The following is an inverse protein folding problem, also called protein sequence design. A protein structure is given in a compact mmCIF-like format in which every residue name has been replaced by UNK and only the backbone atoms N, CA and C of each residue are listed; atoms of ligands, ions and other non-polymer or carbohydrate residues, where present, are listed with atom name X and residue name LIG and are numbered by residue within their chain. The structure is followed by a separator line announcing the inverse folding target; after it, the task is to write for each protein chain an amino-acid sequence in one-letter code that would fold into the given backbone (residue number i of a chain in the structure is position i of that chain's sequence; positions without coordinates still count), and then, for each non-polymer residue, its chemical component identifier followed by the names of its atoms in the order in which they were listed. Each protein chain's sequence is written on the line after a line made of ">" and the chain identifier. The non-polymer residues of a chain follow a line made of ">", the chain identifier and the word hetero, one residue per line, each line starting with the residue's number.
data_IF_492927629569
#
_entry.id   IF_492927629569
#
_cell.length_a   1.000
_cell.length_b   1.000
_cell.length_c   1.000
_cell.angle_alpha   90.00
_cell.angle_beta   90.00
_cell.angle_gamma   90.00
#
_symmetry.space_group_name_H-M   'P 1'
#
loop_
_entity.id
_entity.type
_entity.pdbx_description
1 polymer ?
#
# COMPACT_ATOMS: atom_id res chain seq x y z
N UNK A 1 46.67 -31.02 41.34
CA UNK A 1 47.65 -29.82 41.52
C UNK A 1 47.23 -28.75 40.77
N UNK A 2 46.41 -27.88 41.81
CA UNK A 2 47.05 -26.64 42.51
C UNK A 2 47.98 -25.61 41.47
N UNK A 3 47.44 -24.51 41.55
CA UNK A 3 47.31 -23.31 42.41
C UNK A 3 47.12 -22.47 41.47
N UNK A 4 46.41 -21.07 41.78
CA UNK A 4 46.58 -20.20 42.88
C UNK A 4 46.98 -18.93 42.93
N UNK A 5 45.97 -17.68 42.87
CA UNK A 5 46.68 -16.56 43.38
C UNK A 5 46.77 -15.67 43.01
N UNK A 6 45.30 -14.31 42.70
CA UNK A 6 45.31 -13.91 43.49
C UNK A 6 45.84 -11.82 43.18
N UNK A 7 44.83 -10.88 43.37
CA UNK A 7 45.03 -9.77 43.95
C UNK A 7 45.87 -8.74 42.88
N UNK A 8 45.26 -7.76 42.39
CA UNK A 8 45.11 -6.45 43.53
C UNK A 8 44.48 -5.48 42.45
N UNK A 9 43.70 -4.43 43.40
CA UNK A 9 43.16 -3.25 43.24
C UNK A 9 44.60 -2.30 42.39
N UNK A 10 43.98 -1.36 41.85
CA UNK A 10 44.58 -0.01 41.96
C UNK A 10 43.25 1.28 41.77
N UNK A 11 42.95 1.82 42.19
CA UNK A 11 41.73 3.03 42.29
C UNK A 11 42.45 4.20 41.23
N UNK A 12 41.68 4.79 40.11
CA UNK A 12 42.04 6.01 39.76
C UNK A 12 40.76 6.51 39.39
N UNK A 13 40.68 7.69 39.98
CA UNK A 13 38.98 8.62 40.17
C UNK A 13 39.58 9.22 39.13
N UNK A 14 38.19 9.27 38.08
CA UNK A 14 38.12 11.15 37.55
C UNK A 14 37.43 10.88 36.16
N UNK A 15 36.32 12.01 36.19
CA UNK A 15 35.87 13.26 35.42
C UNK A 15 34.52 12.77 35.09
N UNK A 16 33.46 12.81 35.57
CA UNK A 16 32.18 13.00 34.80
C UNK A 16 32.22 14.33 34.00
N UNK A 17 32.52 13.80 32.90
CA UNK A 17 32.20 14.66 31.74
C UNK A 17 30.22 14.75 31.26
N UNK A 18 29.87 16.04 32.10
CA UNK A 18 28.21 16.26 32.13
C UNK A 18 28.52 16.83 30.47
N UNK A 19 27.62 16.37 29.74
CA UNK A 19 27.19 16.62 28.66
C UNK A 19 26.02 17.38 28.61
N UNK A 20 25.97 18.93 29.20
CA UNK A 20 24.92 19.79 29.01
C UNK A 20 24.50 19.08 27.56
N UNK A 21 22.79 18.16 27.64
CA UNK A 21 22.20 18.62 26.57
C UNK A 21 21.30 19.61 26.62
N UNK A 22 21.16 20.92 26.42
CA UNK A 22 20.63 22.04 25.67
C UNK A 22 19.27 21.21 25.31
N UNK A 23 18.01 21.74 25.92
CA UNK A 23 16.83 20.82 24.54
C UNK A 23 16.94 22.04 23.59
N UNK A 24 16.77 21.26 22.17
CA UNK A 24 16.32 21.55 21.14
C UNK A 24 15.48 22.68 21.29
N UNK A 25 15.11 23.89 21.01
CA UNK A 25 14.28 24.55 20.71
C UNK A 25 13.48 24.02 19.60
N UNK A 26 11.86 24.00 20.20
CA UNK A 26 11.11 23.32 18.91
C UNK A 26 10.62 24.31 18.37
N UNK A 27 11.04 24.35 17.11
CA UNK A 27 10.93 25.17 15.83
C UNK A 27 9.29 25.65 16.22
N UNK A 28 9.78 26.57 16.21
CA UNK A 28 7.83 27.63 16.14
C UNK A 28 7.43 27.44 14.67
N UNK A 29 6.42 26.75 14.55
CA UNK A 29 5.64 26.54 13.31
C UNK A 29 4.92 27.96 12.84
N UNK A 30 5.65 28.60 11.82
CA UNK A 30 5.00 30.13 11.48
C UNK A 30 3.42 29.56 11.16
N UNK A 31 2.54 29.09 12.00
CA UNK A 31 1.15 29.45 11.40
C UNK A 31 1.15 30.25 10.69
N UNK A 32 0.26 30.28 9.24
CA UNK A 32 -0.20 31.22 8.34
C UNK A 32 -0.75 32.45 9.57
N UNK A 33 -0.41 34.13 9.30
CA UNK A 33 -1.05 34.98 9.90
C UNK A 33 -1.79 35.20 8.66
N UNK A 34 -3.31 35.90 8.47
CA UNK A 34 -3.91 36.72 7.81
C UNK A 34 -2.93 37.97 7.72
N UNK A 35 -3.00 38.48 6.68
CA UNK A 35 -2.28 40.32 6.71
C UNK A 35 -3.26 40.91 7.51
N UNK A 36 -2.97 41.59 8.38
CA UNK A 36 -3.93 42.53 9.37
C UNK A 36 -4.07 43.91 8.37
N UNK A 37 -5.22 43.77 7.51
CA UNK A 37 -5.32 45.39 7.29
C UNK A 37 -5.48 46.32 7.88
N UNK A 38 -4.02 47.17 7.59
CA UNK A 38 -3.82 48.35 8.37
C UNK A 38 -4.97 49.44 8.09
N UNK A 39 -5.94 49.70 8.45
CA UNK A 39 -7.09 50.85 8.26
C UNK A 39 -6.11 52.17 9.08
N UNK A 40 -5.85 53.25 7.80
CA UNK A 40 -5.26 54.51 8.40
C UNK A 40 -6.36 55.06 9.14
N UNK A 41 -6.18 55.17 10.53
CA UNK A 41 -6.55 56.26 11.61
C UNK A 41 -6.66 57.49 10.97
N UNK A 42 -7.68 57.96 10.49
CA UNK A 42 -8.01 59.05 10.30
C UNK A 42 -8.41 59.83 11.49
N UNK A 43 -8.01 60.70 12.24
CA UNK A 43 -8.56 61.42 13.39
C UNK A 43 -9.42 61.99 13.26
N UNK A 44 -10.78 62.53 13.08
CA UNK A 44 -11.97 62.99 13.34
C UNK A 44 -13.27 62.93 14.54
N UNK A 45 -12.40 64.05 15.29
CA UNK A 45 -13.40 63.74 16.73
C UNK A 45 -14.82 64.35 16.12
N UNK A 46 -15.51 63.78 16.35
CA UNK A 46 -16.99 63.98 16.26
C UNK A 46 -17.58 62.72 17.63
N UNK A 47 -18.56 63.54 18.77
CA UNK A 47 -19.02 63.42 19.79
C UNK A 47 -20.06 62.40 19.64
N UNK A 48 -20.71 61.10 19.45
CA UNK A 48 -22.02 60.46 19.49
C UNK A 48 -22.12 59.82 20.52
N UNK A 49 -22.38 59.60 21.74
CA UNK A 49 -22.58 58.86 22.65
C UNK A 49 -23.51 57.28 21.75
N UNK A 50 -23.21 56.52 22.20
CA UNK A 50 -23.73 55.32 21.64
C UNK A 50 -23.19 54.05 22.01
N UNK A 51 -23.92 53.74 23.35
CA UNK A 51 -23.70 52.76 23.96
C UNK A 51 -23.94 51.11 23.28
N UNK A 52 -23.19 50.72 22.57
CA UNK A 52 -22.71 49.35 22.00
C UNK A 52 -22.13 48.80 22.97
N UNK A 53 -23.19 47.98 23.60
CA UNK A 53 -22.34 46.68 24.27
C UNK A 53 -21.97 45.77 23.54
N UNK A 54 -20.77 46.09 22.89
CA UNK A 54 -20.03 44.68 22.66
C UNK A 54 -19.71 44.34 23.90
N UNK A 55 -20.28 42.60 24.06
CA UNK A 55 -19.95 41.86 24.76
C UNK A 55 -18.70 41.12 24.60
N UNK A 56 -17.33 41.31 25.04
CA UNK A 56 -16.38 41.17 24.57
C UNK A 56 -16.41 40.09 24.57
N UNK A 57 -15.84 39.49 23.56
CA UNK A 57 -16.00 37.76 23.42
C UNK A 57 -14.26 37.73 23.80
N UNK A 58 -15.33 37.12 25.35
CA UNK A 58 -13.83 36.05 25.80
C UNK A 58 -14.00 34.38 25.56
N UNK A 59 -12.82 34.24 24.58
CA UNK A 59 -12.84 32.93 24.41
C UNK A 59 -12.91 32.18 25.11
N UNK A 60 -13.52 30.80 25.30
CA UNK A 60 -13.87 30.23 26.48
C UNK A 60 -12.77 29.25 26.10
N UNK A 61 -12.40 28.70 27.54
CA UNK A 61 -10.74 28.24 27.44
C UNK A 61 -11.04 26.95 26.40
N UNK A 62 -10.46 26.78 25.32
CA UNK A 62 -10.09 25.39 24.74
C UNK A 62 -9.75 24.42 25.82
N UNK A 63 -10.62 23.46 25.72
CA UNK A 63 -10.32 22.16 26.55
C UNK A 63 -8.48 22.09 25.88
N UNK A 64 -7.37 21.62 26.27
CA UNK A 64 -6.19 21.09 26.43
C UNK A 64 -6.56 20.19 24.75
N UNK A 65 -6.38 20.81 23.81
CA UNK A 65 -6.14 20.22 22.22
C UNK A 65 -5.05 18.43 22.73
N UNK A 66 -6.00 17.76 22.69
CA UNK A 66 -5.13 15.82 23.05
C UNK A 66 -4.09 16.04 21.59
N UNK A 67 -2.78 15.46 22.28
CA UNK A 67 -1.86 15.57 21.15
C UNK A 67 -2.04 14.59 20.12
N UNK A 68 -1.63 15.03 19.03
CA UNK A 68 -2.04 14.22 18.01
C UNK A 68 -1.00 13.29 17.88
N UNK A 69 -1.78 11.96 17.45
CA UNK A 69 -1.06 10.60 17.23
C UNK A 69 0.17 10.12 16.41
N UNK A 70 1.48 9.99 16.80
CA UNK A 70 2.76 10.22 15.73
C UNK A 70 2.45 9.98 15.13
N UNK A 71 1.51 8.77 14.84
CA UNK A 71 1.44 7.85 13.57
C UNK A 71 0.64 8.41 12.55
N UNK A 72 0.21 9.24 12.65
CA UNK A 72 -0.22 10.25 11.58
C UNK A 72 0.64 11.24 11.16
N UNK A 73 1.54 11.66 12.00
CA UNK A 73 2.39 12.80 11.44
C UNK A 73 3.79 12.48 10.13
N UNK A 74 4.04 13.50 9.65
CA UNK A 74 4.90 13.18 8.64
C UNK A 74 5.82 11.82 9.50
N UNK A 75 6.06 10.58 8.09
CA UNK A 75 6.87 9.82 8.51
C UNK A 75 6.39 8.66 9.54
N UNK A 76 5.20 8.94 9.88
CA UNK A 76 4.55 7.70 10.55
C UNK A 76 4.08 6.50 9.97
N UNK A 77 3.28 5.41 10.25
CA UNK A 77 2.62 4.65 9.11
C UNK A 77 1.73 4.83 8.88
N UNK A 78 1.00 5.97 9.68
CA UNK A 78 -0.31 6.29 9.27
C UNK A 78 -0.78 7.91 8.56
N UNK A 79 0.51 8.32 7.83
CA UNK A 79 0.84 9.54 7.68
C UNK A 79 0.31 10.19 6.21
N UNK A 80 -0.49 11.09 6.85
CA UNK A 80 -1.39 11.24 5.58
C UNK A 80 -0.57 12.34 4.01
N UNK A 81 0.30 12.80 4.26
CA UNK A 81 1.16 12.86 3.28
C UNK A 81 1.66 12.15 2.37
N UNK A 82 1.79 11.01 3.55
CA UNK A 82 2.84 9.26 2.61
C UNK A 82 1.71 8.96 1.80
N UNK A 83 0.38 8.89 2.38
CA UNK A 83 -0.89 8.29 1.57
C UNK A 83 -1.47 9.46 0.46
N UNK A 84 -1.41 10.39 0.75
CA UNK A 84 -1.56 11.40 -0.22
C UNK A 84 -0.96 11.38 -1.83
N UNK A 85 0.73 10.94 -0.81
CA UNK A 85 1.78 11.42 -2.27
C UNK A 85 1.45 9.97 -2.99
N UNK A 86 1.45 8.88 -2.11
CA UNK A 86 1.34 7.38 -2.94
C UNK A 86 0.23 7.56 -3.53
N UNK A 87 -0.70 7.87 -3.34
CA UNK A 87 -2.24 7.75 -4.06
C UNK A 87 -2.04 9.02 -5.33
N UNK A 88 -1.22 10.12 -5.11
CA UNK A 88 -1.33 10.53 -6.44
C UNK A 88 -0.46 10.28 -7.54
N UNK A 89 1.11 9.59 -7.03
CA UNK A 89 1.91 9.17 -8.06
C UNK A 89 1.14 7.83 -8.48
N UNK A 90 0.65 6.90 -7.71
CA UNK A 90 -0.06 5.98 -8.73
C UNK A 90 -1.35 6.43 -9.66
N UNK A 91 -1.58 7.30 -9.50
CA UNK A 91 -3.02 7.82 -10.65
C UNK A 91 -1.97 8.44 -11.98
N UNK A 92 -1.01 9.06 -11.25
CA UNK A 92 0.04 9.82 -12.54
C UNK A 92 0.34 8.72 -13.13
N UNK A 93 0.83 8.01 -12.66
CA UNK A 93 1.69 6.78 -13.16
C UNK A 93 0.27 6.17 -14.16
N UNK A 94 -0.25 5.68 -13.67
CA UNK A 94 -1.48 5.21 -13.86
C UNK A 94 -2.38 5.86 -15.42
N UNK A 95 -2.35 6.82 -15.33
CA UNK A 95 -2.86 7.91 -16.32
C UNK A 95 -1.95 7.81 -18.07
N UNK A 96 -0.34 8.34 -17.10
CA UNK A 96 0.40 8.52 -18.06
C UNK A 96 0.52 7.18 -18.87
N UNK A 97 0.89 5.89 -18.11
CA UNK A 97 0.90 4.48 -18.81
C UNK A 97 -0.51 3.57 -19.20
N UNK A 98 -1.13 4.37 -18.91
CA UNK A 98 -2.85 4.46 -20.04
C UNK A 98 -2.83 4.78 -21.18
N UNK A 99 -2.63 6.03 -20.83
CA UNK A 99 -2.44 6.92 -22.72
C UNK A 99 -1.40 6.25 -23.40
N UNK A 100 -0.21 5.90 -22.76
CA UNK A 100 0.75 5.41 -23.59
C UNK A 100 0.57 4.14 -24.23
N UNK A 101 -0.45 3.32 -23.80
CA UNK A 101 -1.35 1.68 -23.98
C UNK A 101 -2.02 2.29 -25.26
N UNK A 102 -3.02 3.39 -24.97
CA UNK A 102 -3.76 3.51 -26.15
C UNK A 102 -2.92 4.36 -27.57
N UNK A 103 -2.04 4.96 -26.96
CA UNK A 103 -0.86 5.54 -28.25
C UNK A 103 -0.47 4.50 -28.61
N UNK A 104 0.17 3.45 -28.15
CA UNK A 104 1.07 2.08 -28.68
C UNK A 104 -0.09 1.17 -29.68
N UNK A 105 -0.78 0.96 -29.42
CA UNK A 105 -1.91 0.36 -29.48
C UNK A 105 -2.43 0.96 -30.91
N UNK A 106 -3.12 2.21 -31.10
CA UNK A 106 -4.04 2.80 -31.97
C UNK A 106 -2.84 3.55 -32.85
N UNK A 107 -1.90 4.30 -32.83
CA UNK A 107 -0.64 4.49 -33.63
C UNK A 107 0.18 3.85 -34.05
N UNK A 108 1.03 2.88 -33.61
CA UNK A 108 2.09 2.53 -33.69
C UNK A 108 1.93 1.14 -33.59
N UNK A 109 0.43 0.34 -33.18
CA UNK A 109 0.21 -1.11 -33.33
C UNK A 109 1.18 -2.11 -33.39
N UNK A 110 2.27 -1.43 -32.19
CA UNK A 110 2.95 -2.49 -31.77
C UNK A 110 2.46 -3.26 -30.22
N UNK A 111 2.84 -4.44 -30.55
CA UNK A 111 3.18 -5.58 -29.16
C UNK A 111 3.52 -4.88 -27.78
N UNK A 112 4.43 -3.99 -28.07
CA UNK A 112 4.73 -3.79 -26.67
C UNK A 112 3.98 -2.62 -25.79
N UNK A 113 2.77 -2.37 -26.62
CA UNK A 113 1.94 -1.30 -25.44
C UNK A 113 1.02 -2.28 -24.15
N UNK A 114 1.51 -4.06 -24.17
CA UNK A 114 1.04 -4.81 -23.37
C UNK A 114 2.45 -4.36 -22.05
N UNK A 115 3.28 -3.59 -22.40
CA UNK A 115 4.07 -3.26 -20.86
C UNK A 115 3.45 -2.11 -20.44
N UNK A 116 3.40 -0.79 -20.58
CA UNK A 116 2.70 0.20 -20.03
C UNK A 116 1.05 -0.21 -19.55
N UNK A 117 0.33 -1.00 -20.03
CA UNK A 117 -1.08 -1.72 -19.61
C UNK A 117 -0.75 -1.96 -18.49
N UNK A 118 0.64 -3.51 -18.06
CA UNK A 118 1.00 -3.97 -17.05
C UNK A 118 1.53 -3.06 -16.15
N UNK A 119 1.89 -1.74 -16.43
CA UNK A 119 2.37 -1.11 -15.34
C UNK A 119 0.96 -0.19 -14.58
N UNK A 120 -0.36 0.11 -15.63
CA UNK A 120 -1.38 0.92 -15.32
C UNK A 120 -2.38 0.11 -14.58
N UNK A 121 -1.87 -1.41 -14.62
CA UNK A 121 -3.00 -2.64 -13.87
C UNK A 121 -2.49 -3.01 -12.59
N UNK A 122 -0.95 -2.69 -12.33
CA UNK A 122 -0.39 -2.76 -11.11
C UNK A 122 -0.34 -1.51 -10.30
N UNK A 123 -0.77 0.11 -11.02
CA UNK A 123 -0.94 1.15 -10.66
C UNK A 123 -2.63 1.01 -10.04
N UNK A 124 -3.59 0.56 -10.55
CA UNK A 124 -4.64 0.18 -10.14
C UNK A 124 -5.10 -0.83 -9.11
N UNK A 125 -4.04 -1.98 -9.01
CA UNK A 125 -4.04 -3.04 -8.30
C UNK A 125 -3.40 -2.45 -6.41
N UNK A 126 -2.19 -1.50 -6.67
CA UNK A 126 -1.87 -1.25 -5.36
C UNK A 126 -2.51 0.09 -5.29
N UNK A 127 -3.62 0.78 -5.89
CA UNK A 127 -4.15 1.78 -5.75
C UNK A 127 -5.61 1.01 -4.59
N UNK A 128 -6.44 0.10 -5.64
CA UNK A 128 -7.20 -0.57 -4.87
C UNK A 128 -6.94 -1.49 -3.87
N UNK A 129 -5.97 -2.37 -3.38
CA UNK A 129 -5.50 -2.80 -2.16
C UNK A 129 -5.44 -1.16 -0.87
N UNK A 130 -5.20 -0.27 -1.01
CA UNK A 130 -5.30 0.73 -0.30
C UNK A 130 -6.59 1.10 -0.25
N UNK A 131 -7.27 0.81 -1.24
CA UNK A 131 -8.91 2.04 -1.15
C UNK A 131 -9.83 0.85 -0.38
N UNK A 132 -9.67 -0.45 -0.96
CA UNK A 132 -10.18 -0.80 -0.43
C UNK A 132 -10.43 -1.26 1.40
N UNK A 133 -9.13 -1.12 1.96
CA UNK A 133 -8.48 -1.14 2.98
C UNK A 133 -9.17 0.02 4.17
N UNK A 134 -8.39 1.21 3.09
CA UNK A 134 -9.37 2.31 3.79
C UNK A 134 -11.22 2.48 3.74
N UNK A 135 -11.65 1.81 3.24
CA UNK A 135 -13.27 2.15 3.35
C UNK A 135 -13.79 0.51 3.97
N UNK A 136 -13.33 -0.18 4.32
CA UNK A 136 -13.77 -1.50 5.11
C UNK A 136 -13.01 -1.57 6.13
N UNK A 137 -11.86 -1.65 6.32
CA UNK A 137 -11.00 -1.88 7.42
C UNK A 137 -10.18 -0.47 7.56
N UNK A 138 -10.92 0.28 8.38
CA UNK A 138 -10.19 1.55 8.41
C UNK A 138 -8.67 2.10 9.39
N UNK A 139 -9.37 1.35 10.28
CA UNK A 139 -8.31 1.05 11.34
C UNK A 139 -7.20 0.66 11.13
N UNK A 140 -6.65 -0.25 10.11
CA UNK A 140 -5.63 -0.94 9.66
C UNK A 140 -5.16 -0.25 8.31
N UNK A 141 -5.40 0.79 8.06
CA UNK A 141 -5.58 1.47 6.68
C UNK A 141 -4.16 2.46 6.63
N UNK A 142 -2.81 1.84 6.33
CA UNK A 142 -1.60 2.71 6.80
C UNK A 142 -1.12 2.71 5.22
N UNK A 143 0.08 3.38 5.58
CA UNK A 143 1.00 3.40 4.56
C UNK A 143 1.71 2.29 3.80
N UNK A 144 1.73 1.18 4.32
CA UNK A 144 2.29 0.09 3.99
C UNK A 144 1.13 -0.88 3.31
N UNK A 145 -0.22 -0.43 3.49
CA UNK A 145 -1.66 -1.19 2.88
C UNK A 145 -1.49 -0.72 1.02
N UNK A 146 -0.77 0.21 0.06
CA UNK A 146 -0.67 -0.13 -0.78
C UNK A 146 0.62 -1.27 -1.28
N UNK A 147 0.94 -1.63 -0.29
CA UNK A 147 1.87 -3.05 -0.96
C UNK A 147 2.85 -2.86 -1.91
N UNK A 148 3.26 -1.49 -1.64
CA UNK A 148 4.86 -1.21 -2.82
C UNK A 148 5.66 -1.85 -2.19
N UNK A 149 6.09 -1.48 -1.07
CA UNK A 149 7.47 -2.23 -0.71
C UNK A 149 7.23 -3.44 0.32
N UNK A 150 5.92 -3.73 0.91
CA UNK A 150 5.63 -5.26 1.46
C UNK A 150 5.64 -6.22 1.17
N UNK A 151 5.55 -6.40 -0.40
CA UNK A 151 5.26 -7.74 -0.55
C UNK A 151 6.88 -7.87 -1.10
N UNK A 152 8.21 -7.29 -0.35
CA UNK A 152 9.47 -7.76 -0.95
C UNK A 152 9.79 -7.78 -2.23
N UNK A 153 11.34 -8.16 -2.41
CA UNK A 153 11.95 -8.23 -3.15
C UNK A 153 12.04 -9.05 -4.42
N UNK A 154 11.46 -9.97 -4.05
CA UNK A 154 10.85 -11.56 -5.25
C UNK A 154 9.96 -11.26 -5.52
N UNK A 155 9.05 -10.29 -5.17
CA UNK A 155 7.68 -9.76 -6.00
C UNK A 155 8.32 -8.72 -7.07
N UNK A 156 8.98 -7.52 -6.83
CA UNK A 156 9.61 -6.48 -7.77
C UNK A 156 10.49 -7.42 -8.72
N UNK A 157 11.18 -8.98 -8.53
CA UNK A 157 12.10 -9.45 -9.33
C UNK A 157 11.14 -10.32 -10.48
N UNK A 158 9.48 -10.78 -9.99
CA UNK A 158 8.85 -11.46 -10.77
C UNK A 158 8.45 -10.07 -11.76
N UNK A 159 7.88 -9.02 -11.26
CA UNK A 159 7.11 -8.05 -12.33
C UNK A 159 8.05 -7.20 -13.40
N UNK A 160 9.34 -7.37 -12.79
CA UNK A 160 10.37 -6.75 -13.82
C UNK A 160 10.82 -7.98 -14.48
N UNK A 161 10.75 -9.20 -14.28
CA UNK A 161 11.74 -10.30 -15.14
C UNK A 161 10.13 -10.65 -16.47
N UNK A 162 9.00 -10.05 -15.84
CA UNK A 162 7.66 -10.39 -16.63
C UNK A 162 8.07 -8.85 -17.66
N UNK A 163 8.28 -8.01 -17.24
CA UNK A 163 8.42 -6.86 -18.37
C UNK A 163 9.74 -7.50 -19.60
N UNK A 164 10.71 -7.60 -18.86
CA UNK A 164 12.23 -8.07 -19.82
C UNK A 164 11.82 -9.41 -20.86
N UNK A 165 11.41 -10.23 -20.19
CA UNK A 165 10.85 -11.02 -21.13
C UNK A 165 9.67 -10.93 -22.21
N UNK A 166 9.13 -10.07 -22.20
CA UNK A 166 7.69 -9.50 -23.07
C UNK A 166 9.28 -8.68 -24.05
N UNK A 167 9.26 -7.48 -23.36
CA UNK A 167 10.55 -6.47 -24.39
C UNK A 167 10.96 -7.48 -24.97
N UNK A 168 12.27 -8.50 -24.78
CA UNK A 168 13.33 -8.98 -25.30
C UNK A 168 12.24 -10.51 -26.59
N UNK A 169 11.43 -10.95 -26.09
CA UNK A 169 10.53 -11.89 -26.85
C UNK A 169 10.14 -10.83 -28.15
N UNK A 170 9.63 -9.77 -28.08
CA UNK A 170 9.28 -8.55 -29.07
C UNK A 170 10.49 -8.71 -30.21
N UNK A 171 11.68 -8.30 -29.29
CA UNK A 171 12.95 -8.14 -30.30
C UNK A 171 13.24 -9.37 -31.12
N UNK A 172 13.53 -10.33 -30.45
CA UNK A 172 14.01 -11.56 -30.63
C UNK A 172 12.92 -12.46 -31.87
N UNK A 173 11.86 -12.72 -31.85
CA UNK A 173 10.87 -13.74 -32.40
C UNK A 173 10.03 -12.85 -33.39
N UNK A 174 9.65 -11.06 -33.30
CA UNK A 174 8.79 -10.12 -33.74
C UNK A 174 7.63 -10.98 -33.65
N UNK A 175 6.49 -10.23 -34.80
CA UNK A 175 5.40 -10.89 -35.03
C UNK A 175 5.23 -12.28 -36.06
N UNK A 176 4.40 -12.79 -35.65
CA UNK A 176 4.37 -14.60 -36.03
C UNK A 176 3.27 -13.96 -37.10
N UNK A 177 3.59 -14.36 -38.30
CA UNK A 177 3.09 -14.38 -39.86
C UNK A 177 1.73 -15.50 -40.08
N UNK A 178 1.98 -16.74 -39.04
CA UNK A 178 0.78 -17.46 -39.00
C UNK A 178 -0.26 -17.38 -38.57
N UNK A 179 -1.26 -17.72 -39.14
CA UNK A 179 -2.89 -16.98 -39.10
C UNK A 179 -3.08 -17.74 -37.96
N UNK A 180 -2.74 -19.37 -37.69
CA UNK A 180 -2.89 -20.06 -36.06
C UNK A 180 -2.74 -19.14 -35.04
N UNK A 181 -1.10 -19.39 -35.36
CA UNK A 181 -0.68 -18.41 -33.86
C UNK A 181 -1.24 -17.11 -33.35
N UNK A 182 -1.69 -16.32 -34.56
CA UNK A 182 -2.26 -15.34 -34.03
C UNK A 182 -3.66 -15.01 -34.00
N UNK A 183 -4.07 -16.21 -34.12
CA UNK A 183 -5.64 -16.55 -33.34
C UNK A 183 -5.63 -16.91 -31.89
N UNK A 184 -4.28 -17.81 -31.78
CA UNK A 184 -3.84 -18.56 -30.14
C UNK A 184 -3.70 -17.44 -29.46
N UNK A 185 -3.00 -16.79 -29.93
CA UNK A 185 -2.09 -15.61 -29.50
C UNK A 185 -3.71 -13.98 -28.59
N UNK A 186 -4.51 -14.18 -30.04
CA UNK A 186 -5.66 -13.27 -29.72
C UNK A 186 -6.73 -14.16 -28.26
N UNK A 187 -6.95 -15.41 -28.74
CA UNK A 187 -7.53 -16.11 -27.65
C UNK A 187 -6.83 -16.22 -26.33
N UNK A 188 -5.66 -16.48 -25.95
CA UNK A 188 -4.97 -16.42 -24.84
C UNK A 188 -4.60 -14.37 -24.22
N UNK A 189 -4.94 -13.91 -24.94
CA UNK A 189 -4.77 -12.11 -24.59
C UNK A 189 -6.39 -12.05 -23.57
N UNK A 190 -7.37 -12.44 -24.53
CA UNK A 190 -8.69 -11.47 -23.78
C UNK A 190 -9.12 -12.71 -22.75
N UNK A 191 -8.63 -14.18 -22.88
CA UNK A 191 -8.20 -15.24 -21.56
C UNK A 191 -7.75 -14.39 -20.59
N UNK A 192 -6.54 -13.47 -20.40
CA UNK A 192 -5.76 -12.92 -19.97
C UNK A 192 -6.26 -11.91 -19.43
N UNK A 193 -6.79 -11.25 -20.06
CA UNK A 193 -7.58 -9.75 -19.58
C UNK A 193 -8.94 -10.36 -18.64
N UNK A 194 -9.71 -11.15 -19.13
CA UNK A 194 -10.42 -12.00 -18.34
C UNK A 194 -10.16 -12.64 -17.14
N UNK A 195 -9.18 -13.29 -17.06
CA UNK A 195 -8.57 -13.30 -15.77
C UNK A 195 -7.85 -11.89 -14.85
N UNK A 196 -7.21 -11.30 -15.73
CA UNK A 196 -7.12 -9.73 -14.48
C UNK A 196 -8.50 -9.50 -14.02
N UNK A 197 -9.32 -9.17 -14.87
CA UNK A 197 -10.51 -8.41 -14.30
C UNK A 197 -11.53 -9.10 -13.35
N UNK A 198 -11.53 -10.76 -13.92
CA UNK A 198 -12.18 -11.73 -12.41
C UNK A 198 -11.48 -11.76 -11.02
N UNK A 199 -9.91 -12.17 -11.47
CA UNK A 199 -9.13 -12.09 -10.45
C UNK A 199 -9.33 -10.65 -9.57
N UNK A 200 -9.30 -9.56 -9.96
CA UNK A 200 -9.15 -8.34 -9.30
C UNK A 200 -10.40 -8.49 -8.46
N UNK A 201 -11.57 -8.88 -9.27
CA UNK A 201 -12.66 -8.21 -8.70
C UNK A 201 -13.19 -9.28 -7.51
N UNK A 202 -12.90 -10.48 -7.58
CA UNK A 202 -13.15 -11.22 -6.56
C UNK A 202 -12.19 -11.00 -5.28
N UNK A 203 -10.63 -10.94 -5.41
CA UNK A 203 -10.12 -10.13 -4.65
C UNK A 203 -10.05 -8.81 -3.44
N UNK A 204 -10.87 -7.96 -4.61
CA UNK A 204 -11.55 -6.65 -3.97
C UNK A 204 -13.12 -7.05 -3.12
N UNK A 205 -13.33 -7.64 -3.62
CA UNK A 205 -14.41 -8.58 -3.16
C UNK A 205 -14.94 -9.30 -1.78
N UNK A 206 -13.48 -10.24 -2.02
CA UNK A 206 -12.87 -10.78 -0.03
C UNK A 206 -12.24 -10.20 0.86
N UNK A 207 -11.53 -8.92 0.62
CA UNK A 207 -11.22 -7.74 1.13
C UNK A 207 -12.27 -7.12 2.03
N UNK A 208 -13.32 -6.41 1.18
CA UNK A 208 -14.43 -5.85 1.03
C UNK A 208 -15.52 -6.53 2.09
N UNK A 209 -15.61 -7.86 1.83
CA UNK A 209 -16.53 -8.90 2.64
C UNK A 209 -15.85 -9.27 3.64
N UNK A 210 -14.42 -9.49 4.24
CA UNK A 210 -13.52 -9.70 5.26
C UNK A 210 -13.90 -8.60 5.96
N UNK A 211 -14.20 -7.10 5.69
CA UNK A 211 -13.95 -6.04 6.41
C UNK A 211 -12.60 -5.68 7.13
N UNK A 212 -13.08 -5.75 8.59
CA UNK A 212 -12.17 -5.50 9.31
C UNK A 212 -11.69 -6.62 10.34
N UNK A 213 -11.58 -8.39 9.28
CA UNK A 213 -10.96 -9.47 9.83
C UNK A 213 -10.15 -9.64 8.52
N UNK A 214 -10.01 -9.01 7.32
CA UNK A 214 -8.85 -8.89 6.70
C UNK A 214 -7.81 -8.15 7.19
N UNK A 215 -6.59 -9.38 6.84
CA UNK A 215 -5.12 -8.73 7.10
C UNK A 215 -4.39 -9.39 6.09
N UNK A 216 -3.38 -8.41 5.55
CA UNK A 216 -2.21 -9.11 4.20
C UNK A 216 -1.30 -9.90 5.19
N UNK A 217 -0.83 -10.18 6.16
CA UNK A 217 -0.31 -10.90 7.26
C UNK A 217 -0.90 -11.99 7.93
N UNK A 218 -0.55 -13.08 7.79
CA UNK A 218 -1.04 -14.73 8.59
C UNK A 218 -1.10 -14.13 9.91
N UNK A 219 -2.04 -14.14 10.53
CA UNK A 219 -2.07 -13.76 12.22
C UNK A 219 -1.68 -15.51 12.77
N UNK A 220 -0.58 -15.25 13.89
CA UNK A 220 -0.10 -16.17 14.63
C UNK A 220 -1.15 -16.15 15.78
N UNK A 221 -1.32 -15.00 16.65
CA UNK A 221 -2.35 -15.17 17.14
C UNK A 221 -4.08 -14.38 16.91
N UNK A 222 -5.48 -15.40 17.69
CA UNK A 222 -6.00 -14.52 17.39
C UNK A 222 -7.01 -13.05 18.14
N UNK A 223 -6.77 -12.62 17.34
CA UNK A 223 -7.05 -10.79 18.01
C UNK A 223 -8.89 -11.03 18.46
N UNK A 224 -8.85 -10.27 19.38
CA UNK A 224 -10.54 -9.93 20.35
C UNK A 224 -11.46 -9.24 19.50
N UNK A 225 -12.63 -9.95 18.74
CA UNK A 225 -13.49 -9.37 17.84
C UNK A 225 -12.93 -10.09 16.42
N UNK A 226 -12.18 -10.99 16.25
CA UNK A 226 -11.70 -11.72 14.96
C UNK A 226 -13.24 -12.52 15.10
N UNK A 227 -13.84 -12.52 13.88
CA UNK A 227 -14.74 -13.71 13.14
C UNK A 227 -15.01 -14.14 12.21
N UNK A 228 -14.69 -15.77 12.12
CA UNK A 228 -14.79 -16.52 10.87
C UNK A 228 -15.95 -15.46 9.95
N UNK A 229 -15.54 -15.16 8.47
CA UNK A 229 -16.22 -14.60 7.39
C UNK A 229 -16.62 -15.94 6.89
N UNK A 230 -17.93 -16.17 6.82
CA UNK A 230 -18.05 -17.43 6.12
C UNK A 230 -19.44 -16.89 5.15
N UNK A 231 -19.90 -15.71 4.76
CA UNK A 231 -20.94 -15.59 3.90
C UNK A 231 -20.54 -14.18 2.58
N UNK A 232 -21.26 -14.01 1.53
CA UNK A 232 -20.44 -13.25 0.25
C UNK A 232 -20.19 -14.77 -0.84
N UNK A 233 -18.24 -13.76 -1.14
CA UNK A 233 -17.71 -14.78 -1.56
C UNK A 233 -16.77 -15.62 -0.64
N UNK A 234 -16.69 -15.70 0.58
CA UNK A 234 -16.34 -16.71 1.09
C UNK A 234 -17.29 -17.95 1.30
N UNK A 235 -18.70 -17.82 1.09
CA UNK A 235 -19.49 -19.16 0.93
C UNK A 235 -19.22 -19.93 -0.38
N UNK A 236 -18.50 -19.67 -1.56
CA UNK A 236 -17.81 -20.23 -2.62
C UNK A 236 -16.62 -20.43 -2.49
N UNK A 237 -15.71 -19.60 -1.63
CA UNK A 237 -14.32 -19.70 -1.59
C UNK A 237 -13.61 -19.47 -0.03
N UNK A 238 -12.81 -21.12 0.08
CA UNK A 238 -12.27 -20.59 1.38
C UNK A 238 -11.31 -19.44 1.18
N UNK A 239 -10.29 -18.93 0.85
CA UNK A 239 -9.70 -18.06 0.50
C UNK A 239 -9.68 -17.33 -0.75
N UNK A 240 -10.37 -16.61 -0.93
CA UNK A 240 -11.05 -16.31 -2.37
C UNK A 240 -10.25 -14.99 -2.83
N UNK A 241 -9.50 -14.63 -1.71
CA UNK A 241 -8.30 -12.75 -1.84
C UNK A 241 -6.65 -13.78 -2.60
N UNK A 242 -6.77 -15.19 -2.10
CA UNK A 242 -5.31 -15.77 -2.32
C UNK A 242 -5.73 -16.44 -4.25
N UNK A 243 -7.06 -17.01 -3.97
CA UNK A 243 -7.57 -17.13 -5.87
C UNK A 243 -7.57 -15.60 -6.99
N UNK A 244 -7.99 -14.90 -6.41
CA UNK A 244 -8.31 -13.38 -7.22
C UNK A 244 -6.83 -13.04 -7.58
N UNK A 245 -6.02 -12.98 -6.69
CA UNK A 245 -4.37 -12.83 -6.85
C UNK A 245 -3.78 -13.84 -7.67
N UNK A 246 -4.00 -14.85 -7.87
CA UNK A 246 -3.30 -16.11 -8.23
C UNK A 246 -3.63 -15.83 -10.12
N UNK A 247 -5.10 -15.55 -9.75
CA UNK A 247 -5.49 -15.81 -11.54
C UNK A 247 -5.22 -14.34 -11.79
N UNK A 248 -5.41 -12.89 -10.83
CA UNK A 248 -4.70 -11.95 -11.59
C UNK A 248 -3.56 -11.95 -12.52
N UNK A 249 -2.41 -12.80 -11.15
CA UNK A 249 -1.05 -13.33 -11.67
C UNK A 249 -0.95 -13.57 -12.95
N UNK A 250 -1.73 -15.21 -13.10
CA UNK A 250 -1.86 -15.45 -14.28
C UNK A 250 -1.84 -14.94 -15.54
N UNK A 251 -3.27 -14.03 -15.05
CA UNK A 251 -4.00 -13.50 -16.37
C UNK A 251 -2.99 -12.19 -16.95
N UNK A 252 -2.00 -11.36 -16.37
CA UNK A 252 -0.82 -10.56 -16.56
C UNK A 252 -0.07 -11.51 -17.52
N UNK A 253 0.43 -12.76 -17.70
CA UNK A 253 1.49 -13.40 -17.87
C UNK A 253 0.97 -13.88 -19.04
N UNK A 254 -0.49 -14.03 -19.64
CA UNK A 254 -1.12 -14.51 -20.94
C UNK A 254 -0.88 -12.85 -21.87
N UNK A 255 -1.81 -12.04 -20.94
CA UNK A 255 -1.60 -10.78 -21.54
C UNK A 255 -0.36 -10.14 -22.38
N UNK A 256 0.99 -10.39 -21.55
CA UNK A 256 2.25 -10.68 -21.69
C UNK A 256 2.93 -11.55 -23.07
N UNK A 257 2.04 -12.60 -23.23
CA UNK A 257 2.54 -13.82 -23.75
C UNK A 257 4.02 -14.35 -23.50
N UNK A 258 4.14 -14.28 -22.24
CA UNK A 258 5.49 -14.56 -21.42
C UNK A 258 5.10 -16.04 -21.32
N UNK A 259 6.01 -17.14 -22.03
CA UNK A 259 6.01 -18.68 -21.38
C UNK A 259 6.70 -18.49 -20.41
N UNK A 260 7.86 -17.97 -19.90
CA UNK A 260 9.37 -18.51 -18.73
C UNK A 260 8.05 -17.71 -17.75
N UNK A 261 8.30 -16.38 -17.69
CA UNK A 261 7.36 -16.29 -16.35
C UNK A 261 5.96 -16.51 -16.72
N UNK A 262 5.18 -17.34 -16.91
CA UNK A 262 4.15 -17.77 -16.95
C UNK A 262 4.06 -18.82 -15.91
N UNK A 263 5.32 -19.75 -16.51
CA UNK A 263 5.47 -21.06 -15.55
C UNK A 263 5.75 -20.47 -14.27
N UNK A 264 7.20 -19.64 -14.03
CA UNK A 264 7.51 -18.89 -12.90
C UNK A 264 6.32 -18.53 -11.69
N UNK A 265 5.69 -17.62 -12.59
CA UNK A 265 4.24 -17.18 -11.74
C UNK A 265 3.58 -18.04 -11.05
N UNK A 266 3.41 -19.35 -11.83
CA UNK A 266 2.39 -20.39 -11.68
C UNK A 266 3.10 -20.96 -10.44
N UNK A 267 4.07 -21.65 -10.30
CA UNK A 267 5.00 -22.01 -9.48
C UNK A 267 5.08 -21.54 -8.23
N UNK A 268 5.35 -20.12 -8.46
CA UNK A 268 5.96 -19.40 -6.81
C UNK A 268 4.39 -18.99 -6.34
N UNK A 269 3.15 -18.76 -7.40
CA UNK A 269 2.51 -18.42 -6.55
C UNK A 269 1.45 -19.35 -5.84
N UNK A 270 1.68 -20.64 -6.34
CA UNK A 270 1.36 -22.04 -5.75
C UNK A 270 2.11 -22.10 -4.69
N UNK A 271 3.42 -22.32 -4.98
CA UNK A 271 4.32 -22.41 -3.24
C UNK A 271 3.69 -21.38 -2.17
N UNK A 272 4.00 -20.24 -2.64
CA UNK A 272 3.18 -19.19 -1.85
C UNK A 272 2.31 -19.45 -0.90
N UNK A 273 1.23 -19.65 -1.72
CA UNK A 273 -0.08 -19.76 -1.26
C UNK A 273 -0.41 -20.57 -0.46
N UNK A 274 0.24 -21.98 -0.92
CA UNK A 274 0.46 -23.30 -0.42
C UNK A 274 1.04 -23.08 1.32
N UNK A 275 2.29 -22.67 1.38
CA UNK A 275 2.99 -22.05 2.32
C UNK A 275 1.98 -21.58 3.33
N UNK A 276 1.25 -20.64 2.79
CA UNK A 276 0.49 -19.78 4.03
C UNK A 276 -0.71 -20.40 4.42
N UNK A 277 -1.47 -21.17 3.65
CA UNK A 277 -3.00 -21.92 3.66
C UNK A 277 -1.92 -22.54 5.06
N UNK A 278 -0.69 -24.06 4.65
CA UNK A 278 -0.31 -24.60 5.53
C UNK A 278 0.11 -23.97 7.08
N UNK A 279 0.78 -22.89 6.49
CA UNK A 279 1.02 -21.79 8.24
C UNK A 279 -0.58 -21.70 8.91
N UNK A 280 -1.31 -21.01 8.45
CA UNK A 280 -2.90 -20.95 8.65
C UNK A 280 -3.37 -22.34 9.60
N UNK A 281 -3.14 -23.47 9.17
CA UNK A 281 -3.99 -25.13 9.37
C UNK A 281 -2.88 -24.82 10.74
N UNK A 282 -1.74 -25.00 10.71
CA UNK A 282 -0.68 -25.55 11.63
C UNK A 282 -1.17 -24.45 12.57
N UNK A 283 -0.55 -23.67 12.66
CA UNK A 283 -0.72 -22.57 13.46
C UNK A 283 -2.07 -22.21 14.79
N UNK A 284 -2.64 -23.00 13.91
CA UNK A 284 -4.43 -22.76 14.40
C UNK A 284 -4.48 -24.16 15.63
N UNK A 285 -5.19 -23.70 16.63
CA UNK A 285 -4.96 -25.40 17.63
C UNK A 285 -6.31 -25.56 16.93
N UNK A 286 -5.93 -27.45 17.30
CA UNK A 286 -6.97 -28.29 16.90
C UNK A 286 -8.54 -28.18 17.52
N UNK A 287 -8.85 -27.58 18.60
CA UNK A 287 -9.97 -27.13 18.85
C UNK A 287 -10.44 -25.92 18.34
N UNK A 288 -9.90 -25.09 17.85
CA UNK A 288 -10.03 -23.94 17.15
C UNK A 288 -9.91 -24.27 15.09
N UNK A 289 -10.03 -25.38 14.65
CA UNK A 289 -9.87 -25.44 13.47
C UNK A 289 -10.89 -25.31 12.46
N UNK A 290 -12.03 -25.69 13.34
CA UNK A 290 -13.71 -25.58 12.81
C UNK A 290 -14.19 -23.70 12.77
N UNK A 291 -12.92 -22.42 13.36
CA UNK A 291 -13.76 -21.61 13.42
C UNK A 291 -12.65 -20.34 12.52
N UNK A 292 -12.07 -20.93 11.66
CA UNK A 292 -11.04 -20.15 10.62
C UNK A 292 -11.53 -20.26 9.59
#
# INVERSE_FOLDING_TARGET
>A
MSTGISSSADSSASASESTDIRPRQEGEYLAWRPPTSSIPSTDTSNNYDSSNNYTAYNPTPTAPEKPLDPSVLPNGDMSLSGISTRAFSLGLILGLSFMTTIYLLTIHQTPLWRVPFFVSSLCLFHFLEFWVTAQYNTKYADVSSFLLTSNGAAYNIAHGSAIVECVVSHYLFGSSTSPILRTVSTILLLFGILCMVVGQTVRTLAMATAGSNFNHIVQVQRREGHVLVTGGIYSFLRHPSYFGFFWWGLGSQLVFQNVICFVGYAVVLWQFFTSRIYREFTLTPLHKRWTC
#
